data_IF_281708538321
#
_entry.id   IF_281708538321
#
_cell.length_a   1.000
_cell.length_b   1.000
_cell.length_c   1.000
_cell.angle_alpha   90.00
_cell.angle_beta   90.00
_cell.angle_gamma   90.00
#
_symmetry.space_group_name_H-M   'P 1'
#
loop_
_entity.id
_entity.type
_entity.pdbx_description
1 polymer ?
#
# COMPACT_ATOMS: atom_id res chain seq x y z
N UNK A 1 -34.40 15.26 -7.12
CA UNK A 1 -34.20 13.38 -7.09
C UNK A 1 -32.45 13.02 -7.31
N UNK A 2 -31.83 12.45 -6.22
CA UNK A 2 -30.51 12.21 -6.32
C UNK A 2 -30.34 11.27 -6.81
N UNK A 3 -29.80 10.59 -8.32
CA UNK A 3 -29.87 9.28 -8.68
C UNK A 3 -28.77 8.70 -8.40
N UNK A 4 -29.10 7.60 -8.05
CA UNK A 4 -28.33 6.16 -7.20
C UNK A 4 -27.22 6.51 -8.30
N UNK A 5 -25.66 6.06 -7.52
CA UNK A 5 -24.35 5.84 -7.99
C UNK A 5 -24.00 4.86 -9.13
N UNK A 6 -24.84 3.93 -8.81
CA UNK A 6 -24.85 2.49 -9.90
C UNK A 6 -25.53 2.84 -10.87
N UNK A 7 -26.72 3.76 -11.32
CA UNK A 7 -27.71 3.51 -11.83
C UNK A 7 -27.02 4.92 -13.25
N UNK A 8 -26.30 5.69 -12.35
CA UNK A 8 -25.51 7.04 -13.25
C UNK A 8 -24.15 6.27 -13.94
N UNK A 9 -23.39 5.17 -13.52
CA UNK A 9 -22.88 4.72 -13.93
C UNK A 9 -23.44 3.42 -14.77
N UNK A 10 -24.47 3.05 -14.74
CA UNK A 10 -25.11 2.35 -15.97
C UNK A 10 -25.18 2.97 -17.33
N UNK A 11 -25.98 4.44 -17.31
CA UNK A 11 -25.82 5.13 -18.19
C UNK A 11 -25.12 5.47 -19.02
N UNK A 12 -23.68 5.92 -18.29
CA UNK A 12 -22.72 6.02 -19.27
C UNK A 12 -22.19 5.21 -19.88
N UNK A 13 -22.04 4.04 -18.81
CA UNK A 13 -21.67 2.88 -19.98
C UNK A 13 -21.70 2.51 -21.28
N UNK A 14 -23.54 2.39 -21.22
CA UNK A 14 -24.41 2.47 -22.20
C UNK A 14 -24.33 3.01 -23.22
N UNK A 15 -24.18 4.27 -23.18
CA UNK A 15 -24.21 5.27 -24.01
C UNK A 15 -22.54 5.47 -24.51
N UNK A 16 -21.77 4.78 -23.65
CA UNK A 16 -20.16 5.02 -23.88
C UNK A 16 -19.86 3.93 -24.51
N UNK A 17 -20.44 2.80 -24.78
CA UNK A 17 -20.91 1.49 -24.94
C UNK A 17 -18.94 0.89 -24.72
N UNK A 18 -19.02 1.21 -23.20
CA UNK A 18 -17.97 0.54 -22.10
C UNK A 18 -17.97 -0.94 -22.24
N UNK A 19 -17.04 -1.71 -22.30
CA UNK A 19 -17.27 -3.26 -22.15
C UNK A 19 -16.93 -3.43 -20.80
N UNK A 20 -15.78 -2.92 -20.05
CA UNK A 20 -14.67 -3.16 -18.78
C UNK A 20 -15.44 -2.09 -17.86
N UNK A 21 -15.47 -2.19 -16.50
CA UNK A 21 -15.44 -1.09 -15.60
C UNK A 21 -14.30 -1.68 -14.58
N UNK A 22 -13.61 -1.03 -14.06
CA UNK A 22 -12.33 -1.36 -13.07
C UNK A 22 -12.99 -0.39 -12.05
N UNK A 23 -12.60 -1.01 -10.63
CA UNK A 23 -13.24 -0.28 -9.26
C UNK A 23 -11.78 -0.43 -8.15
N UNK A 24 -11.05 0.46 -8.47
CA UNK A 24 -10.18 0.27 -6.86
C UNK A 24 -10.39 0.12 -5.74
N UNK A 25 -9.96 -0.50 -5.06
CA UNK A 25 -10.69 -0.71 -3.46
C UNK A 25 -9.45 0.33 -2.79
N UNK A 26 -8.80 1.08 -3.09
CA UNK A 26 -7.99 1.86 -2.32
C UNK A 26 -9.02 2.81 -1.74
N UNK A 27 -8.83 2.70 -0.32
CA UNK A 27 -8.98 3.45 0.45
C UNK A 27 -9.60 4.89 0.27
N UNK A 28 -10.72 3.86 1.00
CA UNK A 28 -11.97 5.47 1.54
C UNK A 28 -12.01 4.55 2.97
N UNK A 29 -11.56 4.95 4.14
CA UNK A 29 -11.84 4.17 5.43
C UNK A 29 -13.10 4.93 6.03
N UNK A 30 -14.39 5.13 5.13
CA UNK A 30 -15.55 5.88 5.20
C UNK A 30 -16.45 5.07 4.62
N UNK A 31 -16.42 4.05 3.60
CA UNK A 31 -17.71 2.74 3.32
C UNK A 31 -17.52 1.62 4.39
N UNK A 32 -18.17 1.58 5.15
CA UNK A 32 -18.27 0.07 6.18
C UNK A 32 -18.26 -1.04 4.79
N UNK A 33 -17.47 -1.57 5.78
CA UNK A 33 -17.71 -3.05 4.63
C UNK A 33 -19.09 -3.49 3.98
N UNK A 34 -19.87 -3.62 4.83
CA UNK A 34 -21.01 -3.59 3.73
C UNK A 34 -21.96 -2.62 3.11
N UNK A 35 -20.88 -1.53 2.64
CA UNK A 35 -21.79 -0.64 2.03
C UNK A 35 -20.85 -0.40 0.81
N UNK A 36 -19.81 -1.50 0.87
CA UNK A 36 -18.83 -2.21 -0.41
C UNK A 36 -19.69 -2.64 -1.21
N UNK A 37 -20.31 -3.79 -0.27
CA UNK A 37 -20.46 -5.28 -0.66
C UNK A 37 -22.04 -4.49 -1.64
N UNK A 38 -23.10 -3.63 -0.78
CA UNK A 38 -24.12 -3.49 -1.46
C UNK A 38 -24.08 -2.71 -2.53
N UNK A 39 -22.66 -1.48 -3.19
CA UNK A 39 -22.56 -1.04 -4.13
C UNK A 39 -22.37 -2.23 -5.40
N UNK A 40 -21.59 -3.38 -5.04
CA UNK A 40 -21.23 -4.07 -6.17
C UNK A 40 -22.15 -4.77 -6.42
N UNK A 41 -23.32 -5.22 -5.67
CA UNK A 41 -24.61 -6.53 -5.69
C UNK A 41 -25.12 -5.24 -6.56
N UNK A 42 -25.40 -4.01 -6.65
CA UNK A 42 -26.53 -3.14 -7.31
C UNK A 42 -25.41 -2.30 -8.63
N UNK A 43 -24.36 -2.88 -8.73
CA UNK A 43 -23.64 -2.47 -10.44
C UNK A 43 -23.59 -3.91 -10.67
N UNK A 44 -23.78 -5.21 -10.68
CA UNK A 44 -23.45 -6.24 -11.21
C UNK A 44 -24.94 -6.37 -11.50
N UNK A 45 -26.37 -5.63 -10.59
CA UNK A 45 -27.26 -6.04 -11.37
C UNK A 45 -27.98 -4.69 -12.42
N UNK A 46 -27.15 -3.35 -12.31
CA UNK A 46 -27.35 -2.36 -13.08
C UNK A 46 -26.99 -2.66 -14.65
N UNK A 47 -25.05 -3.39 -14.59
CA UNK A 47 -24.69 -3.48 -15.79
C UNK A 47 -23.87 -4.86 -15.73
N UNK A 48 -25.07 -5.65 -16.40
CA UNK A 48 -24.99 -6.98 -16.16
C UNK A 48 -24.49 -7.67 -16.97
N UNK A 49 -23.80 -6.96 -18.56
CA UNK A 49 -23.09 -7.07 -19.84
C UNK A 49 -22.28 -6.70 -19.68
N UNK A 50 -21.53 -5.86 -18.37
CA UNK A 50 -19.82 -5.34 -19.19
C UNK A 50 -19.21 -6.17 -17.36
N UNK A 51 -17.97 -6.51 -17.88
CA UNK A 51 -16.90 -7.15 -16.67
C UNK A 51 -16.88 -6.13 -16.09
N UNK A 52 -16.81 -6.33 -14.93
CA UNK A 52 -16.40 -5.26 -13.53
C UNK A 52 -15.36 -5.95 -13.11
N UNK A 53 -14.19 -5.48 -13.12
CA UNK A 53 -12.89 -5.76 -12.70
C UNK A 53 -12.59 -5.27 -11.14
N UNK A 54 -12.28 -5.84 -10.23
CA UNK A 54 -12.03 -5.08 -8.74
C UNK A 54 -10.47 -5.41 -8.16
N UNK A 55 -9.46 -4.62 -8.40
CA UNK A 55 -8.70 -4.28 -8.35
C UNK A 55 -8.26 -4.13 -6.60
N UNK A 56 -7.76 -4.56 -5.31
CA UNK A 56 -7.23 -4.23 -4.59
C UNK A 56 -5.69 -4.02 -4.39
N UNK A 57 -5.82 -3.00 -4.01
CA UNK A 57 -3.91 -2.58 -3.92
C UNK A 57 -4.02 -3.20 -2.91
N UNK A 58 -3.31 -4.62 -2.13
CA UNK A 58 -2.57 -4.76 -0.86
C UNK A 58 -0.87 -4.17 -0.81
N UNK A 59 -1.37 -3.18 0.10
CA UNK A 59 -0.02 -2.17 0.29
C UNK A 59 1.09 -2.53 0.99
N UNK A 60 1.31 -3.67 0.49
CA UNK A 60 2.18 -4.78 1.42
C UNK A 60 2.42 -5.77 0.46
N UNK A 61 4.06 -5.60 -0.23
CA UNK A 61 5.18 -6.46 -0.70
C UNK A 61 4.75 -6.70 -2.15
N UNK A 62 3.54 -6.12 -3.43
CA UNK A 62 3.92 -7.26 -4.34
C UNK A 62 4.06 -6.31 -5.58
N UNK A 63 4.43 -4.93 -5.11
CA UNK A 63 5.38 -3.93 -6.77
C UNK A 63 6.25 -3.62 -6.85
N UNK A 64 7.57 -4.33 -6.08
CA UNK A 64 8.79 -4.05 -6.17
C UNK A 64 9.66 -4.98 -6.47
N UNK A 65 9.36 -5.89 -7.65
CA UNK A 65 10.34 -6.57 -8.36
C UNK A 65 10.85 -6.11 -9.58
N UNK A 66 12.20 -4.71 -9.21
CA UNK A 66 13.05 -4.27 -9.75
C UNK A 66 13.18 -2.97 -9.09
N UNK A 67 12.58 -2.43 -7.81
CA UNK A 67 13.49 -1.35 -7.60
C UNK A 67 13.96 -1.75 -6.11
N UNK A 68 14.00 -2.54 -5.73
CA UNK A 68 14.54 -2.76 -4.33
C UNK A 68 15.93 -3.87 -4.27
N UNK A 69 17.15 -3.36 -4.01
CA UNK A 69 17.80 -5.00 -3.98
C UNK A 69 16.93 -5.90 -2.79
N UNK A 70 17.59 -7.21 -2.32
CA UNK A 70 17.44 -8.42 -1.91
C UNK A 70 17.65 -7.74 0.04
N UNK A 71 16.35 -8.13 0.33
CA UNK A 71 16.11 -7.71 2.16
C UNK A 71 17.51 -7.76 2.74
N UNK A 72 18.57 -7.38 3.23
CA UNK A 72 19.30 -7.56 4.30
C UNK A 72 18.87 -7.11 5.78
N UNK A 73 19.85 -7.62 6.75
CA UNK A 73 19.50 -7.53 8.14
C UNK A 73 20.05 -6.43 8.45
N UNK A 74 19.28 -5.58 9.19
CA UNK A 74 19.44 -4.47 9.90
C UNK A 74 19.06 -3.85 10.94
N UNK A 75 19.27 -2.86 11.76
CA UNK A 75 19.17 -2.57 13.14
C UNK A 75 18.96 -1.19 12.89
N UNK A 76 17.96 -0.78 13.52
CA UNK A 76 17.85 1.17 13.75
C UNK A 76 18.35 1.29 15.22
N UNK A 77 19.25 2.25 15.13
CA UNK A 77 20.11 2.70 16.31
C UNK A 77 19.65 3.92 16.71
N UNK A 78 19.21 4.47 18.08
CA UNK A 78 18.44 6.06 18.24
C UNK A 78 19.66 6.93 18.37
N UNK A 79 19.72 7.89 17.33
CA UNK A 79 20.50 9.25 17.46
C UNK A 79 19.65 10.52 17.60
N UNK A 80 19.87 10.47 19.07
CA UNK A 80 18.75 12.17 19.41
C UNK A 80 17.41 11.89 19.27
N UNK A 81 16.87 13.11 17.89
CA UNK A 81 15.16 12.83 17.75
C UNK A 81 14.92 11.85 16.72
N UNK A 82 16.21 11.47 15.79
CA UNK A 82 15.98 10.25 14.45
C UNK A 82 16.43 8.95 15.72
N UNK A 83 16.11 7.71 14.13
CA UNK A 83 16.75 6.64 14.39
C UNK A 83 17.74 6.41 13.07
N UNK A 84 18.76 5.88 13.08
CA UNK A 84 19.73 5.40 12.11
C UNK A 84 19.74 4.06 11.79
N UNK A 85 19.86 3.96 10.38
CA UNK A 85 20.03 2.44 10.44
C UNK A 85 21.59 2.10 10.16
N UNK A 86 21.64 0.73 10.96
CA UNK A 86 22.85 0.07 11.35
C UNK A 86 22.74 -0.91 10.43
N UNK A 87 23.82 -1.69 10.00
CA UNK A 87 24.01 -2.93 9.53
C UNK A 87 24.55 -3.92 10.13
N UNK A 88 25.41 -3.16 11.24
CA UNK A 88 26.00 -3.91 12.48
C UNK A 88 25.14 -4.06 13.60
N UNK A 89 24.86 -5.24 14.46
CA UNK A 89 24.51 -5.50 15.66
C UNK A 89 25.09 -4.10 16.72
N UNK A 90 24.56 -3.67 17.68
CA UNK A 90 25.37 -2.93 18.63
C UNK A 90 24.74 -2.86 20.02
N UNK A 91 25.16 -2.64 21.06
CA UNK A 91 24.63 -2.54 22.29
C UNK A 91 22.91 -1.64 22.46
N UNK A 92 23.03 -0.88 21.79
CA UNK A 92 22.40 0.21 21.29
C UNK A 92 21.38 0.22 20.28
N UNK A 93 21.37 -1.40 19.71
CA UNK A 93 20.05 -1.72 18.38
C UNK A 93 18.62 -2.02 19.00
N UNK A 94 17.93 -0.96 18.97
CA UNK A 94 16.37 -0.56 19.52
C UNK A 94 15.63 -1.71 18.34
N UNK A 95 15.53 -1.69 17.07
CA UNK A 95 14.81 -2.55 16.14
C UNK A 95 15.68 -3.23 15.13
N UNK A 96 15.54 -5.10 15.47
CA UNK A 96 15.81 -5.05 14.23
C UNK A 96 15.02 -5.67 13.01
N UNK A 97 15.79 -5.62 11.78
CA UNK A 97 14.58 -5.76 10.62
C UNK A 97 15.27 -6.17 9.63
N UNK A 98 14.33 -6.30 8.29
CA UNK A 98 14.66 -6.02 6.87
C UNK A 98 14.53 -4.90 6.18
N UNK A 99 15.92 -4.54 6.00
CA UNK A 99 16.40 -3.12 5.28
C UNK A 99 16.58 -3.67 3.32
N UNK A 100 15.54 -3.23 2.86
CA UNK A 100 15.41 -3.35 1.11
C UNK A 100 15.71 -2.12 0.49
N UNK A 101 17.07 -1.86 0.30
CA UNK A 101 17.72 -0.68 -0.36
C UNK A 101 17.11 -0.39 -1.68
N UNK A 102 16.58 0.70 -2.23
CA UNK A 102 16.68 1.34 -3.37
C UNK A 102 17.47 1.10 -4.73
N UNK A 103 17.23 0.43 -5.66
CA UNK A 103 18.88 0.68 -6.69
C UNK A 103 18.74 1.60 -7.54
N UNK A 104 19.95 2.22 -7.88
CA UNK A 104 20.37 2.83 -8.99
C UNK A 104 20.30 4.17 -7.94
N UNK A 105 21.09 4.36 -6.68
CA UNK A 105 21.76 4.78 -5.50
C UNK A 105 22.62 4.33 -4.71
N UNK A 106 23.17 5.14 -4.64
CA UNK A 106 25.06 4.64 -3.29
C UNK A 106 24.35 5.18 -2.28
N UNK A 107 23.39 5.77 -1.76
CA UNK A 107 23.03 6.39 -0.52
C UNK A 107 22.65 4.92 0.06
N UNK A 108 21.81 4.65 1.26
CA UNK A 108 20.63 4.24 1.79
C UNK A 108 19.55 4.88 1.80
N UNK A 109 19.09 4.81 0.91
CA UNK A 109 17.58 4.62 0.73
C UNK A 109 16.27 3.73 0.60
N UNK A 110 15.61 3.77 0.98
CA UNK A 110 14.53 2.03 0.58
C UNK A 110 13.64 2.07 2.03
N UNK A 111 13.35 0.96 2.44
CA UNK A 111 12.46 0.16 2.74
C UNK A 111 12.72 -0.47 4.01
N UNK A 112 12.91 -0.03 5.68
CA UNK A 112 13.15 -0.49 6.62
C UNK A 112 11.73 -1.46 7.33
N UNK A 113 11.62 -2.72 7.14
CA UNK A 113 10.62 -3.44 8.13
C UNK A 113 11.11 -4.67 9.59
N UNK A 114 10.22 -4.26 10.54
CA UNK A 114 10.93 -4.48 12.01
C UNK A 114 9.36 -4.94 12.42
N UNK A 115 9.57 -5.93 13.61
CA UNK A 115 8.72 -5.73 14.39
C UNK A 115 8.52 -5.12 15.54
N UNK A 116 7.75 -4.56 15.92
CA UNK A 116 7.34 -3.71 17.51
C UNK A 116 6.01 -4.10 18.25
N UNK A 117 6.13 -4.23 19.48
CA UNK A 117 4.96 -5.04 20.12
C UNK A 117 3.78 -5.66 19.35
N UNK A 118 4.43 -6.65 18.62
CA UNK A 118 3.70 -7.90 18.35
C UNK A 118 2.82 -7.39 16.54
N UNK A 119 3.45 -6.19 16.34
CA UNK A 119 2.78 -5.55 14.88
C UNK A 119 4.18 -5.30 14.05
N UNK A 120 3.64 -5.36 12.76
CA UNK A 120 4.76 -5.64 11.40
C UNK A 120 5.02 -3.83 11.40
N UNK A 121 5.82 -3.44 11.54
CA UNK A 121 5.81 -1.95 11.16
C UNK A 121 6.66 -1.80 9.95
N UNK A 122 6.74 -0.44 8.96
CA UNK A 122 7.44 -0.39 8.29
C UNK A 122 7.57 0.77 8.16
N UNK A 123 8.87 1.67 7.66
CA UNK A 123 9.52 2.78 8.00
C UNK A 123 10.50 3.26 6.36
N UNK A 124 9.91 4.46 6.06
CA UNK A 124 11.17 4.75 5.13
C UNK A 124 12.64 5.12 5.22
N UNK A 125 13.75 4.94 5.21
CA UNK A 125 15.20 5.34 5.43
C UNK A 125 15.08 6.21 4.08
N UNK A 126 15.86 7.49 4.60
CA UNK A 126 16.31 8.33 3.94
C UNK A 126 17.36 8.91 4.41
N UNK A 127 18.76 8.88 3.29
CA UNK A 127 20.29 8.63 3.44
C UNK A 127 20.60 8.53 5.23
N UNK A 128 20.70 6.69 5.27
CA UNK A 128 20.72 6.29 6.70
C UNK A 128 19.60 6.61 7.16
N UNK A 129 18.92 8.03 7.53
CA UNK A 129 18.00 8.15 8.85
C UNK A 129 16.60 7.60 8.56
N UNK A 130 15.77 7.52 9.93
CA UNK A 130 14.38 7.30 9.84
C UNK A 130 14.32 8.68 10.61
N UNK A 131 12.96 9.25 10.39
CA UNK A 131 12.50 10.35 11.09
C UNK A 131 11.74 9.97 11.40
N UNK A 132 10.76 9.14 11.56
CA UNK A 132 9.13 9.26 11.77
C UNK A 132 8.84 7.52 12.10
N UNK A 133 8.92 7.27 13.32
CA UNK A 133 8.56 5.51 13.83
C UNK A 133 7.30 5.46 14.28
#
# INVERSE_FOLDING_TARGET
>A
MKRAVPKVIGVVAREKHITQIILDQTTQRRLSELAKESLIKSLLKEIPFIDLHLVTVARTLEDQHGHFEKGGRAYLVREWEYHRLSFNHTADSEHEGLFFKELGTDFNNGIFKFLKDGEAMQVHVTDDYVKEL
#
